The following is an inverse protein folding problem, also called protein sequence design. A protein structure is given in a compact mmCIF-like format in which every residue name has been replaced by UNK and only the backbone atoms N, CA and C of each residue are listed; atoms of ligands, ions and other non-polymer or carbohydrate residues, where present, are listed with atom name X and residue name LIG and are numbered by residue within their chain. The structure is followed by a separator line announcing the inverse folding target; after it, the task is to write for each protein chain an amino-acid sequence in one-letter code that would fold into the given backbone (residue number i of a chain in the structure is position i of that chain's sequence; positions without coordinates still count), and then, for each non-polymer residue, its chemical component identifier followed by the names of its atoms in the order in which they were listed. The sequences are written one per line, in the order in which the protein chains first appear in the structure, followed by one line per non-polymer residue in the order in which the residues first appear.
data_IF_059278712588
#
_entry.id   IF_059278712588
#
_cell.length_a   1.000
_cell.length_b   1.000
_cell.length_c   1.000
_cell.angle_alpha   90.00
_cell.angle_beta   90.00
_cell.angle_gamma   90.00
#
_symmetry.space_group_name_H-M   'P 1'
#
loop_
_entity.id
_entity.type
_entity.pdbx_description
1 polymer ?
#
# COMPACT_ATOMS: atom_id res chain seq x y z
N UNK A 1 8.03 1.55 8.56
CA UNK A 1 6.43 2.07 8.42
C UNK A 1 6.06 1.83 9.46
N UNK A 2 4.98 2.83 10.21
CA UNK A 2 4.15 2.67 11.29
C UNK A 2 3.55 1.59 11.30
N UNK A 3 2.69 1.17 12.43
CA UNK A 3 2.35 -0.54 12.77
C UNK A 3 1.27 -0.31 11.96
N UNK A 4 0.33 -1.19 10.65
CA UNK A 4 -0.34 -0.86 10.27
C UNK A 4 -1.52 -2.15 10.75
N UNK A 5 -1.64 -3.28 11.54
CA UNK A 5 -2.21 -3.72 12.48
C UNK A 5 -3.14 -2.80 14.00
N UNK A 6 -2.44 -2.04 14.18
CA UNK A 6 -2.36 -1.16 14.94
C UNK A 6 -3.46 0.40 14.29
N UNK A 7 -3.23 0.53 12.99
CA UNK A 7 -3.74 1.06 11.81
C UNK A 7 -5.41 0.96 11.41
N UNK A 8 -5.46 -0.55 11.12
CA UNK A 8 -6.50 -1.22 10.97
C UNK A 8 -7.43 -1.30 12.06
N UNK A 9 -6.83 -1.53 13.55
CA UNK A 9 -7.74 -2.15 14.45
C UNK A 9 -7.95 -0.46 15.25
N UNK A 10 -7.54 0.86 14.62
CA UNK A 10 -8.30 1.90 14.70
C UNK A 10 -9.35 2.32 13.93
N UNK A 11 -9.59 1.76 12.78
CA UNK A 11 -10.42 2.10 11.63
C UNK A 11 -11.29 1.36 11.72
N UNK A 12 -11.23 0.12 12.14
CA UNK A 12 -12.45 -1.05 12.53
C UNK A 12 -12.87 -0.37 13.85
N UNK A 13 -12.82 0.25 15.00
CA UNK A 13 -12.73 0.71 16.14
C UNK A 13 -13.79 2.42 15.76
N UNK A 14 -13.57 2.78 14.73
CA UNK A 14 -13.91 4.10 14.79
C UNK A 14 -15.62 3.95 13.49
N UNK A 15 -15.15 3.19 12.59
CA UNK A 15 -16.20 2.94 11.44
C UNK A 15 -17.89 2.24 12.26
N UNK A 16 -18.56 2.27 12.14
CA UNK A 16 -20.04 2.34 12.21
C UNK A 16 -20.14 0.73 12.25
N UNK A 17 -21.12 0.20 12.62
CA UNK A 17 -21.48 -1.38 12.22
C UNK A 17 -22.11 -1.11 10.73
N UNK A 18 -22.30 -1.82 9.42
CA UNK A 18 -22.50 -2.05 8.33
C UNK A 18 -21.73 -0.95 7.70
N UNK A 19 -20.44 -0.14 8.29
CA UNK A 19 -19.16 1.18 7.67
C UNK A 19 -18.87 0.61 6.13
N UNK A 20 -18.37 0.98 5.88
CA UNK A 20 -17.18 0.50 4.52
C UNK A 20 -15.52 1.31 4.57
N UNK A 21 -14.99 0.07 4.86
CA UNK A 21 -13.06 1.05 4.69
C UNK A 21 -13.29 0.97 3.08
N UNK A 22 -12.69 1.75 2.58
CA UNK A 22 -11.75 2.12 1.22
C UNK A 22 -10.25 2.34 1.65
N UNK A 23 -9.16 1.27 1.13
CA UNK A 23 -8.12 2.47 1.00
C UNK A 23 -7.33 2.48 -0.58
N UNK A 24 -6.64 3.25 -1.08
CA UNK A 24 -6.08 3.34 -2.06
C UNK A 24 -4.49 2.97 -1.80
N UNK A 25 -3.57 1.73 -1.83
CA UNK A 25 -2.14 2.34 -2.12
C UNK A 25 -1.51 2.07 -3.17
N UNK A 26 -0.01 1.98 -2.71
CA UNK A 26 0.80 1.37 -3.48
C UNK A 26 0.88 0.12 -2.69
N UNK A 27 1.29 -0.85 -4.13
CA UNK A 27 1.59 -2.73 -3.54
C UNK A 27 2.52 -3.22 -3.83
N UNK A 28 3.17 -4.15 -3.64
CA UNK A 28 4.08 -4.54 -3.85
C UNK A 28 3.99 -6.04 -4.49
N UNK A 29 3.86 -5.71 -5.78
CA UNK A 29 3.69 -6.93 -6.58
C UNK A 29 3.88 -8.17 -6.30
N UNK A 30 3.39 -9.31 -6.52
CA UNK A 30 3.66 -10.71 -6.40
C UNK A 30 5.12 -11.21 -7.27
N UNK A 31 4.80 -10.61 -8.38
CA UNK A 31 5.78 -11.23 -9.52
C UNK A 31 6.79 -10.43 -9.32
N UNK A 32 8.22 -11.18 -9.40
CA UNK A 32 9.23 -10.50 -9.21
C UNK A 32 9.75 -9.40 -10.11
N UNK A 33 9.42 -10.05 -11.46
CA UNK A 33 9.86 -9.08 -12.45
C UNK A 33 9.24 -8.23 -13.07
N UNK A 34 8.10 -7.80 -12.87
CA UNK A 34 6.56 -6.63 -12.43
C UNK A 34 7.50 -5.87 -10.98
N UNK A 35 8.12 -6.17 -10.05
CA UNK A 35 8.37 -5.83 -8.79
C UNK A 35 9.68 -5.00 -9.00
N UNK A 36 11.19 -5.58 -9.40
CA UNK A 36 12.41 -5.67 -10.13
C UNK A 36 12.21 -4.07 -11.14
N UNK A 37 11.52 -4.15 -12.06
CA UNK A 37 11.01 -3.11 -13.23
C UNK A 37 10.56 -1.83 -11.86
N UNK A 38 9.15 -1.89 -11.78
CA UNK A 38 8.51 -1.35 -10.68
C UNK A 38 9.42 -0.02 -9.95
N UNK A 39 10.18 -1.12 -9.10
CA UNK A 39 11.28 -0.38 -8.07
C UNK A 39 12.85 0.56 -8.82
N UNK A 40 13.20 -0.17 -10.00
CA UNK A 40 13.94 0.80 -10.88
C UNK A 40 13.48 2.00 -11.63
N UNK A 41 12.22 2.05 -12.00
CA UNK A 41 11.31 3.18 -12.45
C UNK A 41 11.07 3.82 -10.97
N UNK A 42 10.58 3.95 -9.84
CA UNK A 42 10.55 4.82 -9.08
C UNK A 42 12.15 5.57 -8.70
N UNK A 43 12.65 4.57 -8.34
CA UNK A 43 14.05 5.12 -8.04
C UNK A 43 15.40 5.88 -9.15
N UNK A 44 15.02 5.63 -10.25
CA UNK A 44 15.08 6.51 -11.26
C UNK A 44 14.51 7.88 -11.72
N UNK A 45 13.39 7.40 -11.41
CA UNK A 45 12.49 8.72 -11.78
C UNK A 45 12.65 9.64 -10.60
N UNK A 46 12.69 9.24 -9.10
CA UNK A 46 12.42 9.84 -7.91
C UNK A 46 13.57 10.43 -7.83
N UNK A 47 15.03 10.25 -8.30
CA UNK A 47 15.94 10.48 -8.24
C UNK A 47 16.29 11.47 -8.81
N UNK A 48 15.32 11.53 -9.99
CA UNK A 48 15.72 13.01 -11.21
C UNK A 48 14.64 13.67 -10.64
N UNK A 49 13.73 13.65 -10.54
CA UNK A 49 12.59 14.53 -9.85
C UNK A 49 13.46 15.06 -8.52
N UNK A 50 13.72 14.71 -7.81
CA UNK A 50 14.47 15.11 -6.08
C UNK A 50 15.06 15.84 -6.75
N UNK A 51 16.51 15.81 -7.91
CA UNK A 51 17.30 16.58 -8.17
C UNK A 51 16.76 18.10 -8.53
N UNK A 52 15.91 17.47 -9.62
CA UNK A 52 15.48 18.91 -10.75
C UNK A 52 14.27 19.83 -9.86
N UNK A 53 13.79 19.57 -8.95
CA UNK A 53 12.86 20.20 -7.83
C UNK A 53 13.37 20.58 -6.77
N UNK A 54 14.54 19.54 -6.02
CA UNK A 54 14.90 20.03 -5.00
C UNK A 54 16.38 20.00 -4.44
N UNK A 55 17.09 19.66 -5.88
CA UNK A 55 18.41 19.68 -5.97
C UNK A 55 19.11 18.55 -4.78
N UNK A 56 18.00 17.72 -4.66
CA UNK A 56 18.68 16.35 -4.02
C UNK A 56 17.87 15.35 -4.60
N UNK A 57 18.81 14.46 -4.97
CA UNK A 57 18.06 13.23 -5.55
C UNK A 57 17.79 12.26 -4.00
N UNK A 58 18.13 12.42 -3.20
CA UNK A 58 17.34 11.29 -2.24
C UNK A 58 15.87 11.58 -1.80
N UNK A 59 15.42 12.82 -2.09
CA UNK A 59 14.25 13.49 -1.31
C UNK A 59 12.76 12.28 -1.67
N UNK A 60 12.78 11.90 -2.59
CA UNK A 60 11.69 10.47 -2.73
C UNK A 60 12.46 9.34 -2.58
N UNK A 61 13.23 9.07 -1.95
CA UNK A 61 13.90 7.23 -2.03
C UNK A 61 12.85 6.27 -0.65
N UNK A 62 12.25 7.41 0.22
CA UNK A 62 11.59 6.76 0.75
C UNK A 62 10.28 5.99 0.10
N UNK A 63 9.91 6.36 -1.10
CA UNK A 63 8.93 5.51 -1.93
C UNK A 63 9.25 3.77 -1.85
N UNK A 64 10.13 4.28 -2.55
CA UNK A 64 10.74 3.00 -3.20
C UNK A 64 11.14 2.15 -2.02
N UNK A 65 11.80 2.46 -1.07
CA UNK A 65 11.65 1.51 0.27
C UNK A 65 10.26 1.21 0.98
N UNK A 66 9.29 2.17 1.08
CA UNK A 66 8.38 1.88 1.89
C UNK A 66 7.59 0.61 0.85
N UNK A 67 7.36 0.76 -0.10
CA UNK A 67 6.80 -0.11 -0.99
C UNK A 67 7.94 -1.58 -1.31
N UNK A 68 8.88 -1.89 -0.47
CA UNK A 68 9.97 -3.08 -0.33
C UNK A 68 9.40 -3.83 0.96
N UNK A 69 8.94 -2.97 2.13
CA UNK A 69 8.65 -3.25 3.34
C UNK A 69 7.00 -3.93 3.43
N UNK A 70 6.39 -3.21 2.17
CA UNK A 70 5.16 -3.19 2.79
C UNK A 70 4.99 -5.03 2.21
N UNK A 71 3.53 -4.92 3.11
CA UNK A 71 2.87 -6.61 2.62
C UNK A 71 2.61 -6.99 1.95
N UNK A 72 1.95 -6.11 0.65
CA UNK A 72 1.12 -6.48 0.21
C UNK A 72 -0.04 -6.98 -0.17
N UNK A 73 -0.78 -6.50 -1.66
CA UNK A 73 -2.32 -6.97 -0.90
C UNK A 73 -3.08 -7.50 -0.54
N UNK A 74 -2.76 -8.82 -0.99
CA UNK A 74 -2.81 -9.86 -0.41
C UNK A 74 -3.16 -10.10 1.24
N UNK A 75 -1.85 -9.59 2.08
CA UNK A 75 -1.32 -9.89 3.37
C UNK A 75 -2.29 -8.68 4.30
N UNK A 76 -2.50 -7.63 3.18
CA UNK A 76 -3.08 -6.57 4.07
C UNK A 76 -5.01 -6.99 4.02
N UNK A 77 -5.45 -7.82 3.06
CA UNK A 77 -6.20 -8.64 2.78
C UNK A 77 -6.62 -8.89 4.19
N UNK A 78 -5.71 -9.86 4.52
CA UNK A 78 -5.53 -11.33 5.75
C UNK A 78 -5.68 -10.17 7.24
N UNK A 79 -4.66 -9.00 7.18
CA UNK A 79 -4.69 -8.27 8.23
C UNK A 79 -6.18 -7.66 8.51
N UNK A 80 -6.98 -7.29 7.94
CA UNK A 80 -8.74 -6.66 7.48
C UNK A 80 -9.15 -7.87 8.27
N UNK A 81 -9.30 -8.85 7.78
CA UNK A 81 -10.04 -10.15 8.74
C UNK A 81 -9.77 -10.15 9.69
N UNK A 82 -8.19 -10.15 9.73
CA UNK A 82 -7.64 -10.24 11.45
C UNK A 82 -8.15 -9.17 12.66
N UNK A 83 -8.63 -8.37 12.01
CA UNK A 83 -8.51 -7.27 12.81
C UNK A 83 -10.32 -7.12 12.58
N UNK A 84 -11.43 -8.31 12.34
CA UNK A 84 -12.60 -8.00 12.47
C UNK A 84 -13.13 -7.67 11.62
N UNK A 85 -12.74 -6.73 10.61
CA UNK A 85 -13.27 -6.33 8.80
C UNK A 85 -13.55 -7.84 7.92
N UNK A 86 -15.09 -7.85 7.91
CA UNK A 86 -15.61 -8.37 7.25
C UNK A 86 -15.92 -8.22 5.47
N UNK A 87 -15.39 -9.43 4.73
CA UNK A 87 -15.70 -9.36 3.01
C UNK A 87 -14.50 -8.23 2.62
N UNK A 88 -13.38 -8.71 3.49
CA UNK A 88 -12.46 -8.02 3.13
C UNK A 88 -11.77 -8.69 1.25
N UNK A 89 -11.60 -7.59 0.27
CA UNK A 89 -10.99 -7.97 -0.85
C UNK A 89 -9.74 -6.72 -0.97
N UNK A 90 -9.48 -6.99 -2.58
CA UNK A 90 -8.50 -6.26 -2.78
C UNK A 90 -8.97 -5.61 -4.65
N UNK A 91 -8.16 -4.41 -5.38
CA UNK A 91 -8.68 -4.63 -6.58
C UNK A 91 -7.37 -3.87 -6.72
N UNK A 92 -6.56 -4.62 -7.94
CA UNK A 92 -5.47 -4.45 -8.91
C UNK A 92 -5.43 -3.86 -9.41
N UNK A 93 -4.83 -2.27 -8.94
CA UNK A 93 -4.53 -0.96 -9.96
C UNK A 93 -3.03 -0.76 -11.10
N UNK A 94 -3.53 -0.90 -12.21
CA UNK A 94 -2.22 -0.41 -12.94
C UNK A 94 -1.31 -1.33 -13.10
N UNK A 95 -2.32 -2.78 -13.13
CA UNK A 95 -1.32 -4.29 -13.41
C UNK A 95 -0.79 -4.66 -12.11
N UNK A 96 -1.37 -3.89 -10.94
CA UNK A 96 -1.04 -4.28 -9.50
C UNK A 96 -0.54 -3.57 -9.14
N UNK A 97 0.56 -2.56 -9.17
CA UNK A 97 1.40 -1.70 -8.80
C UNK A 97 0.67 -0.94 -7.74
N UNK A 98 -0.26 -0.85 -7.49
CA UNK A 98 -1.44 -0.28 -6.85
C UNK A 98 -2.64 -1.38 -6.49
N UNK A 99 -3.20 -0.92 -5.24
CA UNK A 99 -4.37 -2.10 -4.91
C UNK A 99 -5.34 -1.39 -4.14
N UNK A 100 -6.71 -1.01 -4.54
CA UNK A 100 -7.66 -0.60 -3.59
C UNK A 100 -8.37 -1.92 -2.79
N UNK A 101 -7.91 -1.65 -1.66
CA UNK A 101 -8.63 -2.85 -0.28
C UNK A 101 -10.46 -2.25 -0.35
N UNK A 102 -11.13 -2.92 -0.02
CA UNK A 102 -13.03 -2.69 0.31
C UNK A 102 -13.11 -3.67 1.50
N UNK A 103 -13.32 -3.52 2.66
CA UNK A 103 -14.01 -3.89 4.03
C UNK A 103 -15.39 -3.37 4.57
N UNK A 104 -15.97 -4.29 5.37
CA UNK A 104 -17.03 -3.93 5.88
C UNK A 104 -16.89 -4.20 7.62
N UNK A 105 -17.12 -3.14 8.54
CA UNK A 105 -17.62 -3.38 10.05
C UNK A 105 -18.97 -4.28 9.81
N UNK A 106 -18.69 -5.29 10.90
CA UNK A 106 -19.78 -5.96 10.68
C UNK A 106 -20.54 -5.83 12.65
#
# INVERSE_FOLDING_TARGET
MPDLTLAIREIHRVLKPGGQMLSLDFNRPSNGLVRAVYLMYLNTVGATLGWMLHRDPDTYRYIPASIRQYPGAAAVVRLLEEQGLSGARYYPVLGGLMAIHRAVRT
#
